data_IF_366877474344
#
_entry.id   IF_366877474344
#
_cell.length_a   1.000
_cell.length_b   1.000
_cell.length_c   1.000
_cell.angle_alpha   90.00
_cell.angle_beta   90.00
_cell.angle_gamma   90.00
#
_symmetry.space_group_name_H-M   'P 1'
#
loop_
_entity.id
_entity.type
_entity.pdbx_description
1 polymer ?
#
# COMPACT_ATOMS: atom_id res chain seq x y z
N UNK A 1 1.19 -29.44 5.62
CA UNK A 1 1.20 -28.17 4.73
C UNK A 1 0.02 -28.71 3.92
N UNK A 2 -1.02 -28.39 3.76
CA UNK A 2 -2.01 -28.53 2.24
C UNK A 2 -1.86 -27.97 1.43
N UNK A 3 -2.52 -28.19 0.56
CA UNK A 3 -2.40 -27.51 -0.77
C UNK A 3 -3.11 -26.15 -0.23
N UNK A 4 -3.92 -25.88 -0.04
CA UNK A 4 -4.82 -24.51 0.62
C UNK A 4 -3.97 -23.27 1.14
N UNK A 5 -3.59 -24.33 2.02
CA UNK A 5 -1.99 -22.85 2.80
C UNK A 5 -0.88 -22.78 2.08
N UNK A 6 0.06 -23.85 1.22
CA UNK A 6 0.64 -23.47 0.45
C UNK A 6 0.07 -22.54 -0.35
N UNK A 7 -0.60 -22.45 -1.03
CA UNK A 7 -1.48 -21.61 -2.20
C UNK A 7 -1.50 -20.40 -1.63
N UNK A 8 -2.12 -20.07 -0.10
CA UNK A 8 -2.56 -18.99 0.65
C UNK A 8 -1.22 -18.15 0.69
N UNK A 9 0.01 -18.93 0.87
CA UNK A 9 1.30 -18.34 1.39
C UNK A 9 1.99 -17.74 0.20
N UNK A 10 1.93 -18.84 -0.74
CA UNK A 10 2.08 -17.99 -2.66
C UNK A 10 1.70 -16.73 -3.02
N UNK A 11 0.10 -16.63 -2.53
CA UNK A 11 -0.68 -15.53 -3.03
C UNK A 11 -0.17 -14.39 -1.75
N UNK A 12 -0.19 -14.90 -0.61
CA UNK A 12 0.42 -13.44 0.38
C UNK A 12 1.42 -13.22 0.04
N UNK A 13 2.53 -14.03 -0.33
CA UNK A 13 4.15 -13.36 -0.07
C UNK A 13 4.49 -12.65 -1.66
N UNK A 14 4.06 -13.38 -3.02
CA UNK A 14 4.46 -12.82 -4.15
C UNK A 14 3.28 -11.78 -3.88
N UNK A 15 2.35 -11.38 -3.49
CA UNK A 15 1.51 -10.27 -3.62
C UNK A 15 2.14 -9.00 -3.13
N UNK A 16 2.15 -9.83 -1.47
CA UNK A 16 3.34 -8.40 -0.70
C UNK A 16 4.17 -7.87 -1.46
N UNK A 17 5.31 -8.82 -1.68
CA UNK A 17 6.51 -8.62 -2.49
C UNK A 17 6.57 -6.99 -3.26
N UNK A 18 5.28 -7.53 -4.42
CA UNK A 18 4.97 -6.96 -5.37
C UNK A 18 4.36 -5.54 -4.80
N UNK A 19 3.25 -5.08 -4.11
CA UNK A 19 2.87 -4.30 -3.44
C UNK A 19 3.58 -3.32 -2.72
N UNK A 20 4.30 -4.29 -1.45
CA UNK A 20 5.23 -3.14 -0.60
C UNK A 20 6.30 -2.51 -1.36
N UNK A 21 7.04 -3.47 -2.35
CA UNK A 21 8.34 -3.09 -3.14
C UNK A 21 7.74 -1.77 -3.98
N UNK A 22 6.67 -2.03 -4.84
CA UNK A 22 6.39 -1.14 -5.74
C UNK A 22 5.69 0.35 -4.71
N UNK A 23 4.98 -0.03 -3.52
CA UNK A 23 4.87 1.18 -2.71
C UNK A 23 5.73 2.07 -2.36
N UNK A 24 6.57 1.34 -2.09
CA UNK A 24 8.07 2.35 -1.31
C UNK A 24 8.75 2.50 -2.54
N UNK A 25 9.30 2.35 -4.01
CA UNK A 25 9.74 2.66 -5.48
C UNK A 25 8.85 4.00 -5.68
N UNK A 26 7.55 3.27 -5.53
CA UNK A 26 7.03 4.98 -5.86
C UNK A 26 7.03 5.99 -4.89
N UNK A 27 7.04 6.14 -3.81
CA UNK A 27 6.60 6.91 -2.55
C UNK A 27 8.28 7.54 -2.29
N UNK A 28 9.14 6.77 -2.59
CA UNK A 28 10.58 7.08 -2.13
C UNK A 28 11.67 7.67 -3.26
N UNK A 29 10.66 7.12 -4.64
CA UNK A 29 12.00 7.61 -5.50
C UNK A 29 11.18 8.03 -6.55
N UNK A 30 10.15 6.96 -7.20
CA UNK A 30 9.38 7.97 -8.86
C UNK A 30 8.72 8.91 -8.33
N UNK A 31 7.73 8.87 -7.43
CA UNK A 31 7.07 10.12 -7.08
C UNK A 31 7.63 11.31 -6.87
N UNK A 32 8.24 11.71 -6.13
CA UNK A 32 9.70 12.88 -6.23
C UNK A 32 10.11 13.47 -7.42
N UNK A 33 10.45 12.50 -7.81
CA UNK A 33 10.71 12.53 -9.62
C UNK A 33 10.08 12.93 -10.68
N UNK A 34 8.97 12.16 -10.35
CA UNK A 34 7.98 13.02 -11.48
C UNK A 34 7.40 14.42 -11.19
N UNK A 35 7.65 14.76 -9.57
CA UNK A 35 6.89 16.38 -9.45
C UNK A 35 8.34 17.26 -9.65
N UNK A 36 9.48 16.66 -9.97
CA UNK A 36 10.63 17.83 -9.87
C UNK A 36 11.17 17.49 -11.73
N UNK A 37 10.18 17.02 -12.65
CA UNK A 37 10.23 16.95 -14.18
C UNK A 37 9.35 17.44 -14.21
N UNK A 38 8.64 17.88 -14.11
CA UNK A 38 7.44 18.73 -14.60
C UNK A 38 6.54 18.11 -15.69
N UNK A 39 6.37 18.91 -16.50
CA UNK A 39 5.74 18.13 -17.91
C UNK A 39 6.22 16.68 -18.43
N UNK A 40 7.11 16.56 -18.31
CA UNK A 40 7.35 14.90 -18.94
C UNK A 40 7.23 14.01 -17.49
N UNK A 41 7.31 14.44 -16.19
CA UNK A 41 7.10 13.68 -15.18
C UNK A 41 5.47 13.24 -15.41
N UNK A 42 4.86 14.79 -15.56
CA UNK A 42 3.12 14.23 -15.79
C UNK A 42 2.74 13.20 -16.88
N UNK A 43 3.74 13.35 -18.18
CA UNK A 43 3.54 12.58 -19.22
C UNK A 43 3.74 10.96 -18.61
N UNK A 44 4.75 10.69 -17.93
CA UNK A 44 5.21 9.25 -17.98
C UNK A 44 3.96 9.15 -16.69
N UNK A 45 3.73 9.87 -15.61
CA UNK A 45 2.83 9.44 -14.82
C UNK A 45 1.11 9.29 -15.21
N UNK A 46 0.86 9.83 -16.13
CA UNK A 46 -0.90 9.96 -16.78
C UNK A 46 -0.48 8.45 -17.87
N UNK A 47 0.82 8.13 -18.56
CA UNK A 47 1.01 6.72 -19.34
C UNK A 47 0.79 5.20 -18.42
N UNK A 48 1.56 5.70 -17.41
CA UNK A 48 1.78 4.68 -16.34
C UNK A 48 0.48 4.31 -15.95
N UNK A 49 -0.60 5.24 -15.36
CA UNK A 49 -1.37 4.94 -14.94
C UNK A 49 -2.74 4.52 -15.71
N UNK A 50 -2.62 4.93 -16.95
CA UNK A 50 -4.21 4.85 -17.61
C UNK A 50 -3.86 4.10 -19.24
N UNK A 51 -2.20 3.88 -19.10
CA UNK A 51 -2.00 2.99 -20.52
C UNK A 51 -1.23 1.26 -20.11
N UNK A 52 -1.35 1.42 -18.82
CA UNK A 52 -0.31 0.57 -18.27
C UNK A 52 -1.48 -0.42 -16.93
N UNK A 53 -1.24 -1.36 -16.73
CA UNK A 53 -1.89 -2.14 -16.44
C UNK A 53 -1.71 -1.89 -14.47
N UNK A 54 -0.48 -0.96 -14.14
CA UNK A 54 0.39 -0.51 -12.77
C UNK A 54 -0.60 -0.55 -11.55
N UNK A 55 -2.00 0.04 -12.36
CA UNK A 55 -3.16 0.75 -11.15
C UNK A 55 -4.21 -1.21 -10.71
N UNK A 56 -4.13 -1.61 -11.79
CA UNK A 56 -4.65 -2.88 -11.79
C UNK A 56 -4.01 -4.16 -10.79
N UNK A 57 -2.85 -4.22 -11.50
CA UNK A 57 -2.05 -5.15 -10.94
C UNK A 57 -1.82 -4.96 -9.32
N UNK A 58 -1.43 -3.31 -8.82
CA UNK A 58 -1.56 -3.09 -8.04
C UNK A 58 -2.64 -3.41 -7.16
N UNK A 59 -3.86 -2.65 -7.24
CA UNK A 59 -5.35 -3.09 -6.94
C UNK A 59 -5.29 -4.79 -6.28
N UNK A 60 -4.95 -5.56 -7.25
CA UNK A 60 -5.31 -7.29 -7.35
C UNK A 60 -3.90 -7.60 -6.00
N UNK A 61 -3.05 -6.92 -6.22
CA UNK A 61 -2.04 -7.47 -4.94
C UNK A 61 -2.37 -7.03 -3.53
N UNK A 62 -2.35 -5.82 -3.08
CA UNK A 62 -3.01 -5.61 -2.53
C UNK A 62 -4.14 -6.28 -1.22
N UNK A 63 -5.21 -6.57 -2.10
CA UNK A 63 -6.35 -7.38 -2.05
C UNK A 63 -6.18 -8.87 -1.64
N UNK A 64 -5.28 -9.10 -2.59
CA UNK A 64 -4.79 -10.69 -2.75
C UNK A 64 -4.00 -11.07 -1.44
N UNK A 65 -3.11 -10.14 -1.33
CA UNK A 65 -1.90 -10.17 0.07
C UNK A 65 -2.90 -10.35 1.34
N UNK A 66 -3.84 -9.10 1.45
CA UNK A 66 -4.76 -8.91 2.46
C UNK A 66 -5.28 -10.21 2.66
N UNK A 67 -5.90 -10.68 1.41
CA UNK A 67 -7.11 -11.71 1.74
C UNK A 67 -6.36 -12.89 2.16
N UNK A 68 -5.27 -12.74 1.55
CA UNK A 68 -4.46 -14.67 2.19
C UNK A 68 -3.94 -14.50 3.71
N UNK A 69 -3.56 -13.31 3.41
CA UNK A 69 -2.93 -12.89 4.89
C UNK A 69 -3.84 -13.39 5.98
N UNK A 70 -5.00 -12.88 5.85
CA UNK A 70 -6.24 -12.69 6.97
C UNK A 70 -6.76 -13.97 7.23
N UNK A 71 -6.29 -14.97 5.84
CA UNK A 71 -7.37 -16.55 5.91
C UNK A 71 -5.88 -17.36 6.52
N UNK A 72 -4.50 -17.15 6.48
CA UNK A 72 -3.73 -17.67 6.91
C UNK A 72 -3.51 -17.76 8.53
N UNK A 73 -3.71 -16.61 8.67
CA UNK A 73 -4.30 -16.36 10.27
C UNK A 73 -5.15 -17.07 10.73
N UNK A 74 -5.51 -16.99 9.92
CA UNK A 74 -7.17 -17.62 10.33
C UNK A 74 -7.06 -19.18 10.46
N UNK A 75 -6.79 -19.89 9.81
CA UNK A 75 -5.88 -20.79 10.06
C UNK A 75 -5.00 -21.23 11.15
N UNK A 76 -4.17 -20.51 11.25
CA UNK A 76 -3.02 -20.44 12.12
C UNK A 76 -3.91 -20.74 13.47
N UNK A 77 -4.48 -19.58 13.94
CA UNK A 77 -5.08 -19.54 14.98
C UNK A 77 -6.31 -19.81 15.33
N UNK A 78 -6.66 -21.06 14.43
CA UNK A 78 -7.83 -21.83 14.09
C UNK A 78 -8.91 -20.95 15.00
N UNK A 79 -9.61 -19.80 13.69
CA UNK A 79 -10.27 -19.21 13.57
C UNK A 79 -10.58 -18.06 14.85
N UNK A 80 -9.18 -17.38 15.64
CA UNK A 80 -9.14 -16.72 16.68
C UNK A 80 -9.74 -16.84 18.02
N UNK A 81 -9.46 -18.89 17.95
CA UNK A 81 -9.73 -19.54 18.98
C UNK A 81 -8.36 -19.88 19.55
N UNK A 82 -7.52 -20.20 19.45
CA UNK A 82 -6.13 -20.64 19.41
C UNK A 82 -5.33 -20.06 20.73
N UNK A 83 -4.81 -20.45 21.45
CA UNK A 83 -3.92 -19.76 22.25
C UNK A 83 -2.45 -19.26 21.63
N UNK A 84 -1.89 -19.61 20.31
CA UNK A 84 -1.38 -19.55 19.76
C UNK A 84 -1.00 -18.11 19.21
N UNK A 85 -2.15 -17.44 19.21
CA UNK A 85 -2.25 -15.91 19.01
C UNK A 85 -1.52 -15.10 19.84
N UNK A 86 -1.42 -15.63 21.32
CA UNK A 86 -0.74 -15.26 22.44
C UNK A 86 0.67 -15.18 22.46
N UNK A 87 1.17 -16.12 21.53
CA UNK A 87 2.59 -16.86 21.25
C UNK A 87 3.61 -15.58 20.52
N UNK A 88 4.69 -15.37 21.02
CA UNK A 88 5.56 -14.21 19.88
C UNK A 88 5.66 -14.23 18.52
N UNK A 89 4.73 -15.91 18.22
CA UNK A 89 4.96 -15.75 16.76
C UNK A 89 3.35 -15.07 16.58
N UNK A 90 2.24 -15.61 16.84
CA UNK A 90 1.05 -15.00 16.84
C UNK A 90 0.57 -13.38 17.09
N UNK A 91 1.65 -13.09 17.98
CA UNK A 91 1.55 -11.45 18.57
C UNK A 91 2.41 -10.58 17.28
N UNK A 92 3.83 -10.72 16.42
CA UNK A 92 4.26 -10.68 15.69
C UNK A 92 3.93 -10.47 14.40
N UNK A 93 2.98 -11.48 13.57
CA UNK A 93 1.84 -11.86 12.52
C UNK A 93 0.68 -10.28 13.09
N UNK A 94 0.45 -10.94 14.01
CA UNK A 94 -0.94 -9.59 14.65
C UNK A 94 -0.30 -8.23 14.44
N UNK A 95 0.72 -7.69 15.07
CA UNK A 95 1.61 -6.45 14.79
C UNK A 95 1.39 -6.11 12.85
N UNK A 96 2.29 -7.27 12.77
CA UNK A 96 2.70 -6.79 10.72
C UNK A 96 0.93 -6.49 10.18
N UNK A 97 -0.02 -7.37 10.70
CA UNK A 97 -0.94 -7.20 9.75
C UNK A 97 -2.05 -6.03 10.13
N UNK A 98 -1.41 -5.42 11.62
CA UNK A 98 -2.29 -3.70 11.83
C UNK A 98 -1.97 -2.71 11.30
N UNK A 99 -1.00 -2.87 11.11
CA UNK A 99 0.37 -1.60 10.49
C UNK A 99 0.20 -2.19 8.67
N UNK A 100 -0.09 -3.08 8.23
CA UNK A 100 -0.31 -3.88 6.81
C UNK A 100 -1.41 -2.86 6.37
N UNK A 101 -2.83 -3.16 6.82
CA UNK A 101 -3.87 -2.90 7.20
C UNK A 101 -3.91 -1.20 7.02
N UNK A 102 -3.11 -0.59 8.10
CA UNK A 102 -3.02 0.85 7.84
C UNK A 102 -2.34 1.53 6.71
N UNK A 103 -1.23 0.87 6.41
CA UNK A 103 -0.55 0.67 4.82
C UNK A 103 -1.75 0.78 3.75
N UNK A 104 -2.45 -0.35 3.68
CA UNK A 104 -3.37 -0.03 2.73
C UNK A 104 -4.38 1.35 2.81
N UNK A 105 -5.11 1.44 4.10
CA UNK A 105 -6.05 2.67 3.97
C UNK A 105 -5.47 3.65 3.94
N UNK A 106 -4.19 4.04 3.70
CA UNK A 106 -3.27 5.38 3.53
C UNK A 106 -2.85 5.26 1.75
N UNK A 107 -2.62 3.95 1.36
CA UNK A 107 -2.24 3.55 0.22
C UNK A 107 -3.47 4.41 -0.99
N UNK A 108 -4.64 3.56 -0.47
CA UNK A 108 -6.31 3.91 -0.97
C UNK A 108 -6.33 5.05 -0.34
N UNK A 109 -6.09 6.18 0.23
CA UNK A 109 -6.73 7.79 0.08
C UNK A 109 -5.49 8.19 -0.78
N UNK A 110 -3.77 7.93 -0.68
CA UNK A 110 -3.29 8.37 -1.72
C UNK A 110 -3.55 8.59 -3.01
N UNK A 111 -3.94 6.99 -3.43
CA UNK A 111 -4.86 6.63 -4.89
C UNK A 111 -6.15 7.55 -5.31
N UNK A 112 -6.50 8.04 -4.56
CA UNK A 112 -7.81 8.93 -4.17
C UNK A 112 -7.63 10.46 -4.31
N UNK A 113 -6.29 10.75 -3.86
CA UNK A 113 -5.88 12.21 -3.94
C UNK A 113 -5.66 12.41 -5.45
N UNK A 114 -4.73 11.18 -5.89
CA UNK A 114 -3.77 11.43 -7.48
C UNK A 114 -4.82 11.58 -8.57
N UNK A 115 -5.93 11.00 -7.81
CA UNK A 115 -7.25 10.97 -8.87
C UNK A 115 -7.85 12.49 -8.88
N UNK A 116 -7.81 12.30 -7.73
CA UNK A 116 -8.75 14.12 -7.70
C UNK A 116 -8.02 14.89 -8.43
N UNK A 117 -6.28 14.91 -8.06
CA UNK A 117 -5.25 15.50 -8.83
C UNK A 117 -5.07 15.88 -10.45
N UNK A 118 -5.24 14.49 -11.22
CA UNK A 118 -5.27 14.63 -12.63
C UNK A 118 -7.00 14.75 -13.18
N UNK A 119 -7.78 14.40 -12.33
CA UNK A 119 -9.21 14.99 -12.41
C UNK A 119 -9.09 17.09 -12.60
N UNK A 120 -8.32 17.46 -11.37
CA UNK A 120 -8.54 18.85 -11.78
C UNK A 120 -7.28 18.76 -12.42
N UNK A 121 -6.64 19.09 -12.60
CA UNK A 121 -5.10 18.98 -13.81
C UNK A 121 -6.22 19.21 -15.35
N UNK A 122 -6.73 18.22 -15.46
CA UNK A 122 -7.24 18.34 -16.86
C UNK A 122 -8.77 19.09 -17.34
N UNK A 123 -8.95 19.94 -15.63
CA UNK A 123 -9.50 20.70 -15.92
C UNK A 123 -9.24 22.42 -15.67
N UNK A 124 -7.95 22.65 -15.59
CA UNK A 124 -6.98 23.80 -15.23
C UNK A 124 -6.50 23.97 -17.19
N UNK A 125 -7.08 25.12 -17.41
CA UNK A 125 -6.90 26.01 -18.98
C UNK A 125 -5.85 26.92 -18.64
N UNK A 126 -4.39 27.20 -18.36
CA UNK A 126 -4.04 28.35 -18.26
C UNK A 126 -3.31 28.58 -16.46
N UNK A 127 -3.73 29.96 -15.73
CA UNK A 127 -3.20 29.66 -14.66
C UNK A 127 -4.80 28.82 -13.77
N UNK A 128 -4.21 28.14 -12.42
CA UNK A 128 -6.03 27.77 -11.98
C UNK A 128 -6.28 29.19 -11.28
N UNK A 129 -7.78 28.82 -10.76
CA UNK A 129 -8.39 29.65 -10.06
C UNK A 129 -8.31 29.59 -8.44
N UNK A 130 -8.77 30.24 -8.10
CA UNK A 130 -8.33 30.55 -6.20
C UNK A 130 -8.79 29.06 -5.43
N UNK A 131 -10.13 28.53 -6.18
CA UNK A 131 -10.79 27.69 -5.79
C UNK A 131 -9.73 26.17 -6.38
N UNK A 132 -9.68 26.40 -7.34
CA UNK A 132 -8.76 25.20 -7.74
C UNK A 132 -7.40 24.96 -7.10
N UNK A 133 -6.82 26.04 -6.95
CA UNK A 133 -5.46 26.11 -5.90
C UNK A 133 -5.66 25.92 -4.23
N UNK A 134 -7.31 25.90 -4.01
CA UNK A 134 -7.47 25.57 -2.74
C UNK A 134 -7.26 24.00 -2.72
N UNK A 135 -7.75 23.74 -3.45
CA UNK A 135 -7.95 21.98 -3.68
C UNK A 135 -7.05 21.32 -3.73
N UNK A 136 -5.65 22.03 -4.38
CA UNK A 136 -4.33 21.10 -5.13
C UNK A 136 -3.53 21.54 -3.66
N UNK A 137 -3.85 22.54 -2.83
CA UNK A 137 -3.21 23.02 -1.43
C UNK A 137 -3.65 21.95 -0.55
N UNK A 138 -4.86 21.45 -0.54
CA UNK A 138 -6.13 20.58 0.53
C UNK A 138 -5.24 19.26 0.21
N UNK A 139 -4.83 18.96 -1.05
CA UNK A 139 -4.44 17.47 -1.88
C UNK A 139 -2.99 17.56 -1.14
N UNK A 140 -2.26 18.59 -1.06
CA UNK A 140 -0.17 18.31 -1.11
C UNK A 140 -0.48 18.09 1.05
N UNK A 141 -1.23 19.15 1.30
CA UNK A 141 -0.88 18.81 2.77
C UNK A 141 -1.53 17.79 3.58
N UNK A 142 -1.97 16.79 2.99
CA UNK A 142 -3.11 15.77 3.17
C UNK A 142 -2.05 14.38 2.67
N UNK A 143 -1.45 14.72 1.52
CA UNK A 143 -0.30 14.11 0.99
C UNK A 143 0.93 13.60 1.96
N UNK A 144 1.34 15.10 2.46
CA UNK A 144 2.58 15.35 3.23
C UNK A 144 2.52 13.92 4.26
N UNK A 145 1.14 13.88 4.93
CA UNK A 145 1.61 12.69 5.70
C UNK A 145 1.00 11.25 5.43
N UNK A 146 0.22 11.11 4.81
CA UNK A 146 -0.43 9.98 3.93
C UNK A 146 0.53 9.13 3.30
N UNK A 147 1.61 9.42 2.42
CA UNK A 147 2.68 9.10 1.95
C UNK A 147 3.48 8.67 2.86
N UNK A 148 4.49 9.49 3.94
CA UNK A 148 5.32 9.03 5.27
C UNK A 148 4.61 7.54 5.65
N UNK A 149 3.07 7.91 6.27
CA UNK A 149 2.68 6.89 7.11
C UNK A 149 2.71 5.54 6.19
N UNK A 150 1.34 5.31 4.94
CA UNK A 150 1.86 4.53 3.96
C UNK A 150 3.54 3.73 3.93
N UNK A 151 4.30 4.48 3.75
CA UNK A 151 5.62 4.29 3.18
C UNK A 151 6.39 3.65 4.78
N UNK A 152 6.15 4.25 6.03
CA UNK A 152 6.69 3.81 7.23
C UNK A 152 5.57 1.69 7.81
N UNK A 153 4.38 2.43 7.88
CA UNK A 153 3.54 1.62 8.07
C UNK A 153 3.49 0.13 7.43
N UNK A 154 3.73 0.16 5.83
CA UNK A 154 4.26 -1.12 5.26
C UNK A 154 5.54 -1.41 5.50
N UNK A 155 6.79 -0.52 5.93
CA UNK A 155 8.14 -1.71 6.20
C UNK A 155 8.16 -2.03 7.34
N UNK A 156 7.23 -1.29 8.62
CA UNK A 156 6.85 -2.40 9.95
C UNK A 156 6.25 -3.59 9.58
N UNK A 157 5.50 -3.72 9.08
CA UNK A 157 4.50 -4.64 8.46
C UNK A 157 5.57 -5.81 8.03
N UNK A 158 6.08 -5.52 7.02
CA UNK A 158 7.01 -6.60 6.07
C UNK A 158 8.38 -6.71 7.00
N UNK A 159 8.47 -6.03 7.71
CA UNK A 159 9.54 -6.40 9.45
C UNK A 159 9.17 -7.53 9.85
N UNK A 160 8.20 -7.01 10.42
CA UNK A 160 7.21 -8.59 11.52
C UNK A 160 6.73 -9.23 10.84
N UNK A 161 6.56 -9.15 9.66
CA UNK A 161 5.97 -10.35 8.27
C UNK A 161 7.34 -11.82 8.34
N UNK A 162 8.70 -10.64 8.21
CA UNK A 162 10.01 -11.41 8.06
C UNK A 162 10.51 -12.22 9.32
N UNK A 163 10.01 -11.62 10.85
CA UNK A 163 10.87 -12.33 11.91
C UNK A 163 9.67 -12.60 13.00
N UNK A 164 8.44 -12.69 12.96
CA UNK A 164 7.77 -13.20 13.61
C UNK A 164 7.67 -14.45 13.76
N UNK A 165 8.18 -15.27 12.80
CA UNK A 165 8.05 -16.96 13.38
C UNK A 165 9.52 -17.23 14.38
N UNK A 166 10.11 -16.05 14.75
CA UNK A 166 11.57 -16.20 15.28
C UNK A 166 11.31 -15.28 16.87
N UNK A 167 10.13 -14.99 17.09
CA UNK A 167 9.54 -14.06 18.52
C UNK A 167 9.13 -15.10 19.71
N UNK A 168 9.81 -14.67 20.87
CA UNK A 168 9.65 -16.49 21.38
C UNK A 168 9.60 -15.95 23.12
N UNK A 169 8.81 -14.71 22.82
CA UNK A 169 8.19 -14.22 24.60
C UNK A 169 6.54 -14.72 24.39
#
# INVERSE_FOLDING_TARGET
MDYLTLTLRLIHIVGGIFWVGSALLMNVFIAPTLRATGDSGKQFASHLMTRTRFTNAMTISVYATVIAGFWLYGIDSNWFQSPWMSSGAGVGYGIGAAFGIVGMVAGIKNGANNRKMAELGSKIQGKPTTEQMAVLSAIQEQQAWIVPVNSYTLLVAAFFMAIARYLVF
#
